data_IF_746938869313
#
_entry.id   IF_746938869313
#
_cell.length_a   1.000
_cell.length_b   1.000
_cell.length_c   1.000
_cell.angle_alpha   90.00
_cell.angle_beta   90.00
_cell.angle_gamma   90.00
#
_symmetry.space_group_name_H-M   'P 1'
#
loop_
_entity.id
_entity.type
_entity.pdbx_description
1 polymer ?
#
# COMPACT_ATOMS: atom_id res chain seq x y z
N UNK A 1 19.75 11.43 11.56
CA UNK A 1 18.65 11.48 12.96
C UNK A 1 17.12 10.29 12.84
N UNK A 2 16.84 9.82 13.56
CA UNK A 2 15.45 9.23 13.29
C UNK A 2 14.33 9.07 11.81
N UNK A 3 14.01 10.67 11.65
CA UNK A 3 13.58 10.92 10.76
C UNK A 3 13.85 10.80 8.91
N UNK A 4 15.33 11.00 9.31
CA UNK A 4 15.65 10.47 7.87
C UNK A 4 16.19 9.86 7.41
N UNK A 5 15.59 8.46 8.63
CA UNK A 5 15.67 6.99 7.91
C UNK A 5 14.30 6.67 8.22
N UNK A 6 13.25 7.18 8.30
CA UNK A 6 11.83 7.24 8.09
C UNK A 6 11.85 6.21 6.85
N UNK A 7 11.06 5.18 6.80
CA UNK A 7 10.50 4.04 5.58
C UNK A 7 9.53 5.32 4.78
N UNK A 8 9.89 5.23 3.73
CA UNK A 8 8.85 5.40 2.56
C UNK A 8 7.46 4.75 2.81
N UNK A 9 6.25 5.08 3.48
CA UNK A 9 5.30 4.93 3.53
C UNK A 9 4.01 4.69 2.20
N UNK A 10 3.64 3.24 1.88
CA UNK A 10 2.43 3.41 0.63
C UNK A 10 0.86 2.79 1.01
N UNK A 11 0.11 2.93 0.54
CA UNK A 11 -1.01 2.11 0.42
C UNK A 11 -1.53 1.60 -0.77
N UNK A 12 -2.25 0.31 -0.20
CA UNK A 12 -2.93 -0.70 -1.62
C UNK A 12 -4.41 -0.35 -2.04
N UNK A 13 -5.13 0.59 -2.83
CA UNK A 13 -6.34 1.19 -3.10
C UNK A 13 -6.77 0.72 -4.19
N UNK A 14 -8.05 0.33 -3.70
CA UNK A 14 -8.99 -0.72 -4.79
C UNK A 14 -9.93 0.23 -5.32
N UNK A 15 -9.86 0.85 -6.55
CA UNK A 15 -10.54 1.90 -7.32
C UNK A 15 -11.77 0.99 -8.06
N UNK A 16 -12.63 1.35 -8.03
CA UNK A 16 -14.27 0.38 -7.95
C UNK A 16 -14.70 0.97 -9.17
N UNK A 17 -14.19 0.92 -10.58
CA UNK A 17 -14.99 1.39 -11.88
C UNK A 17 -15.63 2.71 -11.91
N UNK A 18 -17.24 2.46 -12.27
CA UNK A 18 -17.94 3.59 -12.51
C UNK A 18 -18.35 4.24 -10.99
N UNK A 19 -18.27 3.41 -9.82
CA UNK A 19 -18.15 4.53 -8.32
C UNK A 19 -17.29 4.87 -8.16
N UNK A 20 -16.91 6.85 -7.98
CA UNK A 20 -15.79 7.24 -7.83
C UNK A 20 -14.89 6.77 -6.03
N UNK A 21 -15.62 5.72 -5.96
CA UNK A 21 -15.41 5.30 -4.73
C UNK A 21 -14.00 4.82 -4.51
N UNK A 22 -13.04 4.87 -3.58
CA UNK A 22 -11.76 4.26 -3.42
C UNK A 22 -11.22 3.83 -1.56
N UNK A 23 -10.92 2.03 -1.99
CA UNK A 23 -11.14 1.77 -0.52
C UNK A 23 -9.33 1.34 -0.20
N UNK A 24 -8.70 1.74 0.58
CA UNK A 24 -7.77 1.37 0.89
C UNK A 24 -7.52 -0.04 1.32
N UNK A 25 -7.22 -1.09 1.33
CA UNK A 25 -7.41 -2.37 1.77
C UNK A 25 -6.27 -3.07 2.08
N UNK A 26 -4.66 -2.75 2.38
CA UNK A 26 -3.31 -2.65 2.78
C UNK A 26 -2.79 -1.33 2.76
N UNK A 27 -1.81 -1.59 3.62
CA UNK A 27 -0.69 -0.23 4.07
C UNK A 27 0.48 -1.16 4.04
N UNK A 28 1.38 -0.20 3.58
CA UNK A 28 3.37 -0.77 3.18
C UNK A 28 4.07 0.17 3.43
N UNK A 29 5.39 -0.53 3.84
CA UNK A 29 6.32 0.54 3.72
C UNK A 29 7.81 0.13 3.06
N UNK A 30 8.45 0.91 2.44
CA UNK A 30 9.76 0.31 2.00
C UNK A 30 10.47 0.63 3.02
N UNK A 31 11.62 -0.95 2.97
CA UNK A 31 12.84 -0.56 3.96
C UNK A 31 14.09 -0.44 2.55
N UNK A 32 15.25 -0.92 3.14
CA UNK A 32 16.64 -1.12 2.39
C UNK A 32 16.64 -2.22 1.54
N UNK A 33 16.44 -3.03 1.82
CA UNK A 33 16.53 -4.25 1.11
C UNK A 33 14.55 -4.71 0.90
N UNK A 34 14.11 -4.11 0.43
CA UNK A 34 12.20 -4.82 0.41
C UNK A 34 11.26 -3.56 1.08
N UNK A 35 9.79 -4.33 0.81
CA UNK A 35 9.51 -3.96 1.34
C UNK A 35 7.76 -4.91 2.37
N UNK A 36 7.70 -4.32 3.49
CA UNK A 36 6.73 -4.98 3.80
C UNK A 36 5.24 -4.16 3.63
N UNK A 37 4.46 -5.55 3.49
CA UNK A 37 2.95 -5.27 3.72
C UNK A 37 2.00 -5.88 4.55
N UNK A 38 0.86 -5.31 5.49
CA UNK A 38 0.15 -5.84 5.68
C UNK A 38 -1.59 -5.40 5.23
N UNK A 39 -2.38 -6.14 5.57
CA UNK A 39 -3.95 -6.04 5.23
C UNK A 39 -4.71 -4.99 6.15
N UNK A 40 -5.29 -4.07 5.59
CA UNK A 40 -5.99 -2.97 7.00
C UNK A 40 -6.78 -3.46 8.19
N UNK A 41 -7.41 -5.17 8.26
CA UNK A 41 -7.53 -6.14 8.75
C UNK A 41 -6.61 -6.95 9.62
N UNK A 42 -5.45 -6.51 9.63
CA UNK A 42 -4.41 -7.39 10.07
C UNK A 42 -4.41 -8.81 9.91
N UNK A 43 -5.01 -9.07 8.93
CA UNK A 43 -5.11 -10.72 8.67
C UNK A 43 -3.64 -11.10 8.03
N UNK A 44 -3.24 -10.18 6.72
CA UNK A 44 -2.19 -10.78 5.81
C UNK A 44 -1.11 -9.84 6.36
N UNK A 45 0.06 -10.22 6.45
CA UNK A 45 1.19 -9.94 5.98
C UNK A 45 2.20 -10.50 4.91
N UNK A 46 3.01 -9.65 4.70
CA UNK A 46 3.52 -9.42 3.15
C UNK A 46 5.24 -9.40 3.13
N UNK A 47 6.12 -9.94 3.32
CA UNK A 47 7.17 -9.86 2.94
C UNK A 47 7.68 -9.66 1.36
N UNK A 48 8.23 -8.36 0.39
CA UNK A 48 7.99 -8.30 -1.01
C UNK A 48 9.64 -7.94 -1.26
N UNK A 49 9.87 -7.98 -2.28
CA UNK A 49 11.27 -8.09 -2.96
C UNK A 49 11.15 -6.59 -3.08
N UNK A 50 9.83 -5.69 -3.81
CA UNK A 50 9.73 -4.15 -4.32
C UNK A 50 8.10 -4.29 -3.93
N UNK A 51 8.36 -2.96 -3.42
CA UNK A 51 6.62 -2.53 -3.45
C UNK A 51 5.30 -2.63 -4.04
N UNK A 52 5.89 -2.53 -5.61
CA UNK A 52 4.95 -3.38 -6.41
C UNK A 52 4.16 -4.23 -6.25
N UNK A 53 5.19 -5.50 -6.28
CA UNK A 53 4.75 -6.89 -5.94
C UNK A 53 3.41 -6.97 -5.03
N UNK A 54 3.24 -5.80 -4.05
CA UNK A 54 2.11 -5.98 -3.39
C UNK A 54 0.61 -6.12 -4.01
N UNK A 55 0.50 -5.63 -5.41
CA UNK A 55 -0.35 -5.86 -6.40
C UNK A 55 -0.84 -7.07 -6.35
N UNK A 56 0.22 -7.90 -6.51
CA UNK A 56 0.10 -9.28 -7.24
C UNK A 56 -0.72 -10.14 -5.50
N UNK A 57 -0.40 -10.13 -5.16
CA UNK A 57 -1.48 -10.45 -3.97
C UNK A 57 -2.50 -10.04 -3.24
N UNK A 58 -3.16 -9.07 -4.34
CA UNK A 58 -4.59 -8.08 -4.00
C UNK A 58 -5.72 -9.20 -4.97
N UNK A 59 -6.68 -9.25 -4.89
CA UNK A 59 -7.73 -10.01 -5.63
C UNK A 59 -8.12 -9.13 -6.88
N UNK A 60 -7.57 -8.94 -7.79
CA UNK A 60 -8.18 -8.27 -8.87
C UNK A 60 -9.53 -8.97 -9.46
N UNK A 61 -10.67 -8.77 -9.64
CA UNK A 61 -11.73 -8.38 -9.87
C UNK A 61 -12.28 -7.96 -11.28
N UNK A 62 -13.08 -8.83 -12.01
CA UNK A 62 -13.43 -7.74 -13.68
C UNK A 62 -13.83 -6.32 -13.24
N UNK A 63 -14.20 -5.87 -12.39
CA UNK A 63 -14.05 -4.51 -12.53
C UNK A 63 -13.79 -3.34 -10.88
N UNK A 64 -12.56 -4.09 -10.57
CA UNK A 64 -11.87 -3.21 -9.31
C UNK A 64 -10.37 -3.89 -9.68
N UNK A 65 -10.04 -2.34 -10.06
CA UNK A 65 -7.93 -2.33 -10.13
C UNK A 65 -7.62 -1.64 -9.00
N UNK A 66 -6.39 -2.54 -8.54
CA UNK A 66 -5.71 -2.12 -7.52
C UNK A 66 -4.46 -1.52 -7.74
N UNK A 67 -4.45 -0.28 -6.67
CA UNK A 67 -3.21 0.59 -7.07
C UNK A 67 -2.52 0.73 -5.91
N UNK A 68 -1.16 1.21 -6.09
CA UNK A 68 -0.15 1.25 -4.80
C UNK A 68 0.14 3.17 -5.41
N UNK A 69 -0.05 3.71 -4.20
CA UNK A 69 -0.46 5.11 -3.81
C UNK A 69 1.15 5.24 -2.80
N UNK A 70 1.85 6.04 -3.02
CA UNK A 70 2.49 7.03 -1.92
C UNK A 70 2.25 7.23 -0.72
N UNK A 71 2.24 7.34 0.54
CA UNK A 71 1.51 8.35 1.15
C UNK A 71 2.83 9.47 1.77
N UNK A 72 1.88 10.44 1.69
CA UNK A 72 2.99 11.97 2.08
C UNK A 72 2.31 12.20 3.05
N UNK A 73 3.31 11.87 4.06
CA UNK A 73 3.13 11.86 5.71
C UNK A 73 2.03 13.67 5.57
N UNK A 74 1.31 13.97 6.03
CA UNK A 74 0.47 14.75 6.22
C UNK A 74 1.91 16.09 7.18
N UNK A 75 2.50 17.31 6.77
CA UNK A 75 2.73 18.42 7.47
C UNK A 75 2.02 18.40 8.51
N UNK A 76 1.33 18.12 9.37
CA UNK A 76 0.40 18.77 10.64
C UNK A 76 0.91 20.16 10.89
N UNK A 77 0.68 21.21 9.77
CA UNK A 77 0.90 22.44 10.03
C UNK A 77 0.88 23.27 11.35
#
# INVERSE_FOLDING_TARGET
MVADQAPRVFAVVLEFGEQTDAQIVAWGMTLDDGAYMTTVDGRNQFLLAEPENALNYIPARSNITPHLVWATPGVDE
#
